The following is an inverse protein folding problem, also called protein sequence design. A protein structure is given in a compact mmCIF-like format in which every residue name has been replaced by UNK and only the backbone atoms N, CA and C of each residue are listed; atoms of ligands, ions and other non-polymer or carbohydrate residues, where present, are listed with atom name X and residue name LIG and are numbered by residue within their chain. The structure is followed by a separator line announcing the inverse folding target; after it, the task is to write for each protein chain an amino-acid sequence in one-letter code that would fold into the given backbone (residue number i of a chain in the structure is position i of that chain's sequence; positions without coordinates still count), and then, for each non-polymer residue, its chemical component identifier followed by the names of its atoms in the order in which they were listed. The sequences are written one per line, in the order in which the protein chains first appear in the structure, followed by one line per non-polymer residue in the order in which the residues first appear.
data_IF_676994942071
#
_entry.id   IF_676994942071
#
_cell.length_a   1.000
_cell.length_b   1.000
_cell.length_c   1.000
_cell.angle_alpha   90.00
_cell.angle_beta   90.00
_cell.angle_gamma   90.00
#
_symmetry.space_group_name_H-M   'P 1'
#
loop_
_entity.id
_entity.type
_entity.pdbx_description
1 polymer ?
#
# COMPACT_ATOMS: atom_id res chain seq x y z
N UNK A 1 -7.41 18.61 27.95
CA UNK A 1 -7.01 16.65 28.08
C UNK A 1 -6.52 16.26 26.74
N UNK A 2 -5.52 15.74 26.29
CA UNK A 2 -5.42 15.18 25.24
C UNK A 2 -5.85 13.89 25.57
N UNK A 3 -5.96 12.81 24.51
CA UNK A 3 -6.80 11.41 25.03
C UNK A 3 -4.78 10.91 24.36
N UNK A 4 -5.22 9.90 25.54
CA UNK A 4 -3.92 8.75 25.56
C UNK A 4 -3.82 7.85 24.12
N UNK A 5 -2.89 7.83 23.64
CA UNK A 5 -2.38 6.83 22.11
C UNK A 5 -2.98 5.29 22.64
N UNK A 6 -2.84 5.09 24.20
CA UNK A 6 -4.06 3.51 23.87
C UNK A 6 -5.22 3.49 24.29
N UNK A 7 -5.35 4.47 24.54
CA UNK A 7 -7.10 5.05 24.36
C UNK A 7 -7.81 5.23 22.89
N UNK A 8 -6.95 5.68 22.26
CA UNK A 8 -7.30 5.51 20.91
C UNK A 8 -7.29 4.21 20.25
N UNK A 9 -6.51 3.05 20.26
CA UNK A 9 -6.39 1.84 20.41
C UNK A 9 -7.10 1.05 20.66
N UNK A 10 -8.09 1.26 22.03
CA UNK A 10 -8.45 0.35 22.47
C UNK A 10 -9.64 0.46 22.38
N UNK A 11 -10.47 1.31 21.58
CA UNK A 11 -11.80 2.65 21.19
C UNK A 11 -12.36 0.91 20.28
N UNK A 12 -11.15 0.63 19.79
CA UNK A 12 -12.35 -0.56 18.63
C UNK A 12 -12.47 -1.78 19.18
N UNK A 13 -12.60 -1.69 20.18
CA UNK A 13 -13.14 -3.41 20.75
C UNK A 13 -14.62 -3.27 20.92
N UNK A 14 -15.30 -3.02 20.24
CA UNK A 14 -16.90 -3.49 19.77
C UNK A 14 -17.37 -4.08 18.43
N UNK A 15 -17.63 -5.16 18.41
CA UNK A 15 -18.06 -6.03 17.76
C UNK A 15 -16.81 -6.52 16.83
N UNK A 16 -16.36 -7.89 17.31
CA UNK A 16 -16.24 -9.24 16.77
C UNK A 16 -17.24 -9.46 15.70
N UNK A 17 -17.94 -9.00 14.78
CA UNK A 17 -18.46 -9.69 13.59
C UNK A 17 -17.55 -10.61 12.93
N UNK A 18 -17.86 -12.10 13.21
CA UNK A 18 -16.91 -13.05 12.80
C UNK A 18 -18.58 -13.49 11.34
N UNK A 19 -17.09 -13.03 10.66
CA UNK A 19 -17.10 -13.99 8.78
C UNK A 19 -16.57 -13.05 8.11
N UNK A 20 -15.65 -14.34 7.50
CA UNK A 20 -14.77 -14.52 6.23
C UNK A 20 -13.48 -13.52 6.24
N UNK A 21 -12.52 -14.57 6.12
CA UNK A 21 -11.70 -14.38 5.45
C UNK A 21 -11.67 -14.71 3.91
N UNK A 22 -11.53 -13.59 3.93
CA UNK A 22 -11.51 -13.42 2.30
C UNK A 22 -10.44 -13.63 1.87
N UNK A 23 -10.06 -15.04 1.69
CA UNK A 23 -8.93 -15.36 1.23
C UNK A 23 -9.39 -14.95 -0.39
N UNK A 24 -8.97 -13.84 -0.61
CA UNK A 24 -9.45 -13.41 -2.23
C UNK A 24 -8.33 -11.84 -2.26
N UNK A 25 -7.10 -12.07 -2.45
CA UNK A 25 -6.54 -10.71 -3.04
C UNK A 25 -5.62 -10.22 -1.94
N UNK A 26 -4.36 -10.73 -1.86
CA UNK A 26 -2.97 -9.71 -1.30
C UNK A 26 -3.09 -8.66 -2.50
N UNK A 27 -3.86 -8.79 -3.51
CA UNK A 27 -3.50 -7.81 -4.54
C UNK A 27 -4.44 -6.70 -4.30
N UNK A 28 -5.12 -6.04 -3.27
CA UNK A 28 -5.90 -4.94 -2.80
C UNK A 28 -5.72 -4.59 -1.48
N UNK A 29 -4.67 -5.19 -1.07
CA UNK A 29 -3.50 -4.83 -0.19
C UNK A 29 -2.62 -3.44 -1.08
N UNK A 30 -2.39 -2.42 -0.30
CA UNK A 30 -1.18 -1.39 -0.88
C UNK A 30 -0.23 -1.91 -0.94
N UNK A 31 0.84 -2.07 -1.82
CA UNK A 31 2.38 -3.02 -1.99
C UNK A 31 2.74 -2.90 -3.27
N UNK A 32 4.15 -2.79 -3.23
CA UNK A 32 4.58 -2.73 -4.81
C UNK A 32 4.74 -3.99 -5.12
N UNK A 33 4.42 -3.49 -6.28
CA UNK A 33 4.26 -4.63 -7.70
C UNK A 33 5.19 -4.78 -8.92
N UNK A 34 5.52 -5.89 -9.25
CA UNK A 34 6.05 -5.85 -10.55
C UNK A 34 5.73 -4.82 -11.59
N UNK A 35 6.90 -4.06 -12.35
CA UNK A 35 6.48 -3.79 -13.39
C UNK A 35 7.61 -3.40 -14.20
N UNK A 36 8.34 -4.11 -15.33
CA UNK A 36 9.47 -3.82 -16.30
C UNK A 36 8.59 -2.97 -17.36
N UNK A 37 9.61 -1.73 -17.59
CA UNK A 37 9.67 -0.95 -18.56
C UNK A 37 10.72 -1.24 -19.56
N UNK A 38 10.59 -2.04 -21.05
CA UNK A 38 11.16 -1.48 -22.09
C UNK A 38 11.06 -0.17 -22.86
N UNK A 39 12.05 0.22 -23.04
CA UNK A 39 12.44 1.54 -23.59
C UNK A 39 11.87 1.74 -24.90
N UNK A 40 11.55 0.48 -25.86
CA UNK A 40 11.06 0.32 -27.03
C UNK A 40 9.19 0.74 -27.01
N UNK A 41 8.61 -0.07 -26.24
CA UNK A 41 7.31 0.23 -25.90
C UNK A 41 7.24 1.80 -25.89
N UNK A 42 8.18 2.68 -24.42
CA UNK A 42 7.58 3.99 -24.76
C UNK A 42 7.94 4.36 -26.14
N UNK A 43 8.81 3.88 -26.87
CA UNK A 43 9.63 4.75 -28.04
C UNK A 43 10.67 5.60 -27.75
N UNK A 44 11.43 5.14 -26.27
CA UNK A 44 12.79 5.66 -26.29
C UNK A 44 14.04 4.90 -26.76
N UNK A 45 13.93 4.12 -26.91
CA UNK A 45 15.17 3.18 -27.78
C UNK A 45 16.04 3.79 -28.56
N UNK A 46 15.22 4.98 -29.33
CA UNK A 46 16.73 5.59 -30.19
C UNK A 46 17.34 6.63 -29.37
N UNK A 47 16.97 6.73 -28.27
CA UNK A 47 17.74 7.94 -27.27
C UNK A 47 18.99 7.25 -26.06
N UNK A 48 18.02 6.29 -25.77
CA UNK A 48 18.80 5.74 -24.48
C UNK A 48 19.38 4.14 -25.02
N UNK A 49 20.45 4.11 -24.98
CA UNK A 49 21.56 3.55 -25.65
C UNK A 49 21.67 1.88 -25.01
N UNK A 50 21.52 2.06 -23.84
CA UNK A 50 21.81 1.25 -22.53
C UNK A 50 21.19 1.98 -21.35
N UNK A 51 20.62 0.74 -20.64
CA UNK A 51 20.07 -0.63 -20.27
C UNK A 51 18.67 -0.66 -21.93
N UNK A 52 18.05 -1.80 -22.32
CA UNK A 52 16.97 -1.81 -23.13
C UNK A 52 15.72 -1.29 -22.23
N UNK A 53 15.77 -1.84 -20.88
CA UNK A 53 14.78 -0.97 -20.13
C UNK A 53 15.27 -1.89 -18.40
N UNK A 54 14.32 -1.61 -17.63
CA UNK A 54 14.25 -1.65 -16.26
C UNK A 54 13.03 -2.41 -15.56
N UNK A 55 13.72 -2.93 -14.17
CA UNK A 55 12.12 -2.77 -13.18
C UNK A 55 12.05 -1.70 -12.41
N UNK A 56 10.93 -1.06 -12.95
CA UNK A 56 10.34 0.37 -12.00
C UNK A 56 9.18 -0.03 -11.06
N UNK A 57 8.99 -0.77 -11.04
CA UNK A 57 7.62 -1.56 -10.14
C UNK A 57 6.39 -0.47 -10.11
N UNK A 58 5.84 -0.58 -9.15
CA UNK A 58 4.69 0.38 -8.71
C UNK A 58 4.17 -0.18 -7.76
N UNK A 59 3.54 1.06 -7.07
CA UNK A 59 2.52 0.86 -5.81
C UNK A 59 1.05 0.81 -6.16
N UNK A 60 -0.33 -0.10 -5.67
CA UNK A 60 -1.16 -0.13 -6.26
C UNK A 60 -1.56 -0.85 -4.98
N UNK A 61 -3.25 -0.61 -4.75
CA UNK A 61 -4.01 -1.40 -3.51
C UNK A 61 -5.05 -0.21 -2.39
N UNK A 62 -5.39 -0.99 -1.64
CA UNK A 62 -6.53 0.06 -0.49
C UNK A 62 -5.14 -0.23 0.31
N UNK A 63 -5.52 0.94 1.21
CA UNK A 63 -4.87 1.45 2.85
C UNK A 63 -5.85 1.05 3.87
N UNK A 64 -6.36 0.13 4.31
CA UNK A 64 -7.47 0.18 5.32
C UNK A 64 -6.88 -0.21 6.56
N UNK A 65 -7.40 0.55 7.89
CA UNK A 65 -7.22 0.54 8.72
C UNK A 65 -7.53 -0.38 9.54
N UNK A 66 -6.35 -1.30 10.69
CA UNK A 66 -5.11 -0.36 11.40
C UNK A 66 -4.03 -0.40 9.59
N UNK A 67 -3.47 0.76 9.24
CA UNK A 67 -2.76 0.34 8.40
C UNK A 67 -1.31 -0.47 8.71
N UNK A 68 -0.95 -1.50 7.75
CA UNK A 68 0.18 -2.60 7.67
C UNK A 68 1.41 -1.70 8.28
N UNK A 69 2.49 -2.51 9.05
CA UNK A 69 3.24 -2.10 9.18
C UNK A 69 4.37 -1.95 8.44
N UNK A 70 4.80 -2.66 7.32
CA UNK A 70 5.29 -2.36 6.56
C UNK A 70 4.76 -1.28 5.32
N UNK A 71 4.06 -0.64 5.44
CA UNK A 71 3.52 0.78 4.93
C UNK A 71 4.78 1.87 5.43
N UNK A 72 5.05 2.12 6.31
CA UNK A 72 6.32 3.00 7.10
C UNK A 72 4.82 4.47 7.09
N UNK A 73 3.40 3.99 7.56
CA UNK A 73 2.30 5.24 7.31
C UNK A 73 2.60 6.16 8.54
N UNK A 74 2.62 7.65 7.82
CA UNK A 74 2.95 8.84 8.13
C UNK A 74 1.88 9.23 9.38
N UNK A 75 1.92 9.93 10.97
CA UNK A 75 0.89 10.17 11.15
C UNK A 75 -0.20 10.68 11.14
N UNK A 76 -0.04 11.63 9.77
CA UNK A 76 -1.81 12.25 8.44
C UNK A 76 -2.49 10.80 8.11
N UNK A 77 -1.49 10.00 7.65
CA UNK A 77 -2.10 8.98 7.04
C UNK A 77 -2.83 8.24 8.01
N UNK A 78 -1.91 8.12 8.97
CA UNK A 78 -2.96 7.16 10.33
C UNK A 78 -4.52 7.99 10.36
N UNK A 79 -4.43 9.22 11.31
CA UNK A 79 -5.48 10.07 11.26
C UNK A 79 -6.21 9.87 10.24
N UNK A 80 -5.97 9.94 9.00
CA UNK A 80 -7.25 9.86 7.74
C UNK A 80 -7.64 8.35 7.65
N UNK A 81 -7.36 7.76 7.66
CA UNK A 81 -8.05 6.14 7.58
C UNK A 81 -8.61 5.76 9.18
N UNK A 82 -8.78 6.20 10.17
CA UNK A 82 -9.28 5.93 11.35
C UNK A 82 -11.04 6.51 10.94
#
# INVERSE_FOLDING_TARGET
RQPNLEQILSRTKRAQSSKKQRKKDGRNICRRHALYVDFKDVGWDDWIVAPPGYDAYYCYGDCPFPLADHLNSTNHAVVETL
#
